data_IF_596616424922
#
_entry.id   IF_596616424922
#
_cell.length_a   1.000
_cell.length_b   1.000
_cell.length_c   1.000
_cell.angle_alpha   90.00
_cell.angle_beta   90.00
_cell.angle_gamma   90.00
#
_symmetry.space_group_name_H-M   'P 1'
#
loop_
_entity.id
_entity.type
_entity.pdbx_description
1 polymer ?
#
# COMPACT_ATOMS: atom_id res chain seq x y z
N UNK A 1 7.21 5.90 6.07
CA UNK A 1 6.44 7.12 6.46
C UNK A 1 5.17 6.72 7.22
N UNK A 2 5.24 5.69 8.01
CA UNK A 2 4.05 5.23 8.79
C UNK A 2 2.77 5.37 7.95
N UNK A 3 1.64 5.38 8.60
CA UNK A 3 0.36 5.51 7.84
C UNK A 3 0.38 4.64 6.59
N UNK A 4 0.42 3.35 6.75
CA UNK A 4 0.44 2.44 5.58
C UNK A 4 -0.64 2.85 4.58
N UNK A 5 -0.71 2.19 3.45
CA UNK A 5 -1.74 2.54 2.44
C UNK A 5 -1.72 1.52 1.31
N UNK A 6 -2.27 0.36 1.54
CA UNK A 6 -2.27 -0.69 0.47
C UNK A 6 -2.63 -0.08 -0.87
N UNK A 7 -1.65 0.18 -1.70
CA UNK A 7 -1.93 0.78 -3.03
C UNK A 7 -2.43 -0.29 -4.00
N UNK A 8 -3.53 -0.04 -4.67
CA UNK A 8 -4.06 -1.04 -5.62
C UNK A 8 -3.66 -0.68 -7.05
N UNK A 9 -3.39 -1.66 -7.87
CA UNK A 9 -3.00 -1.37 -9.28
C UNK A 9 -4.26 -1.34 -10.16
N UNK A 10 -5.31 -0.74 -9.67
CA UNK A 10 -6.56 -0.67 -10.47
C UNK A 10 -6.93 -2.05 -11.03
N UNK A 11 -7.56 -2.87 -10.24
CA UNK A 11 -7.95 -4.22 -10.73
C UNK A 11 -7.90 -5.22 -9.58
N UNK A 12 -6.86 -5.19 -8.80
CA UNK A 12 -6.75 -6.15 -7.66
C UNK A 12 -5.34 -6.06 -7.07
N UNK A 13 -4.36 -5.91 -7.90
CA UNK A 13 -2.96 -5.80 -7.40
C UNK A 13 -2.89 -4.75 -6.31
N UNK A 14 -3.07 -5.16 -5.08
CA UNK A 14 -3.02 -4.19 -3.95
C UNK A 14 -1.86 -4.54 -3.04
N UNK A 15 -0.86 -3.72 -2.98
CA UNK A 15 0.30 -4.03 -2.10
C UNK A 15 0.36 -3.06 -0.91
N UNK A 16 0.79 -3.53 0.22
CA UNK A 16 0.88 -2.63 1.42
C UNK A 16 2.32 -2.17 1.65
N UNK A 17 2.55 -0.89 1.60
CA UNK A 17 3.93 -0.37 1.83
C UNK A 17 4.03 0.30 3.19
N UNK A 18 3.49 -0.32 4.20
CA UNK A 18 3.56 0.28 5.56
C UNK A 18 4.96 0.82 5.85
N UNK A 19 5.07 2.10 6.15
CA UNK A 19 6.42 2.68 6.42
C UNK A 19 7.36 2.42 5.24
#
# INVERSE_FOLDING_TARGET
>A
RRWCFRVCYRGRFCYRKCRX
#
